data_IF_795133455785
#
_entry.id   IF_795133455785
#
_cell.length_a   1.000
_cell.length_b   1.000
_cell.length_c   1.000
_cell.angle_alpha   90.00
_cell.angle_beta   90.00
_cell.angle_gamma   90.00
#
_symmetry.space_group_name_H-M   'P 1'
#
loop_
_entity.id
_entity.type
_entity.pdbx_description
1 polymer ?
#
# COMPACT_ATOMS: atom_id res chain seq x y z
N UNK A 1 -4.36 -36.42 33.36
CA UNK A 1 -4.14 -34.76 33.03
C UNK A 1 -4.70 -34.41 33.05
N UNK A 2 -4.32 -32.92 34.55
CA UNK A 2 -4.88 -32.50 35.32
C UNK A 2 -5.70 -31.06 34.54
N UNK A 3 -6.75 -31.00 34.64
CA UNK A 3 -7.48 -30.33 33.99
C UNK A 3 -7.32 -28.55 34.10
N UNK A 4 -6.29 -28.35 34.70
CA UNK A 4 -5.72 -26.96 35.37
C UNK A 4 -4.51 -26.47 34.45
N UNK A 5 -3.51 -28.20 33.98
CA UNK A 5 -2.58 -28.06 32.96
C UNK A 5 -3.46 -27.89 31.49
N UNK A 6 -4.35 -28.16 31.23
CA UNK A 6 -5.09 -27.76 29.79
C UNK A 6 -5.37 -26.54 29.49
N UNK A 7 -6.24 -26.53 30.79
CA UNK A 7 -6.83 -24.77 30.81
C UNK A 7 -5.69 -23.19 30.90
N UNK A 8 -4.33 -23.84 30.82
CA UNK A 8 -3.16 -23.06 31.00
C UNK A 8 -2.94 -22.88 29.71
N UNK A 9 -2.90 -24.48 29.16
CA UNK A 9 -2.19 -24.47 27.69
C UNK A 9 -3.25 -23.48 26.42
N UNK A 10 -4.24 -23.53 26.82
CA UNK A 10 -5.79 -23.28 25.81
C UNK A 10 -5.18 -21.53 25.96
N UNK A 11 -5.80 -21.48 27.58
CA UNK A 11 -5.64 -20.05 27.48
C UNK A 11 -4.30 -19.11 26.98
N UNK A 12 -2.96 -19.61 27.48
CA UNK A 12 -1.54 -19.18 26.62
C UNK A 12 -1.93 -19.20 25.23
N UNK A 13 -2.88 -20.70 24.07
CA UNK A 13 -2.65 -20.64 23.24
C UNK A 13 -4.25 -19.64 22.67
N UNK A 14 -4.61 -19.13 22.98
CA UNK A 14 -5.71 -18.15 22.70
C UNK A 14 -5.07 -16.44 22.98
N UNK A 15 -4.34 -16.34 23.76
CA UNK A 15 -3.69 -15.18 24.35
C UNK A 15 -2.47 -15.00 22.39
N UNK A 16 -2.21 -15.90 22.52
CA UNK A 16 -0.64 -16.08 21.37
C UNK A 16 -1.96 -16.00 19.86
N UNK A 17 -2.73 -16.54 20.02
CA UNK A 17 -3.88 -16.04 18.60
C UNK A 17 -4.65 -14.71 18.79
N UNK A 18 -4.99 -14.30 20.02
CA UNK A 18 -5.33 -12.67 19.79
C UNK A 18 -3.95 -11.84 19.83
N UNK A 19 -3.28 -12.25 19.33
CA UNK A 19 -1.60 -11.11 19.74
C UNK A 19 -1.86 -10.91 17.62
N UNK A 20 -1.18 -12.31 17.36
CA UNK A 20 -1.28 -12.98 16.07
C UNK A 20 -2.62 -11.78 15.38
N UNK A 21 -3.82 -12.52 15.57
CA UNK A 21 -4.83 -11.34 14.82
C UNK A 21 -4.59 -10.20 14.97
N UNK A 22 -4.57 -9.57 16.32
CA UNK A 22 -4.37 -7.97 16.75
C UNK A 22 -3.28 -7.28 15.44
N UNK A 23 -2.03 -8.06 15.66
CA UNK A 23 -0.96 -7.59 14.93
C UNK A 23 -1.72 -7.31 13.74
N UNK A 24 -2.24 -8.64 13.41
CA UNK A 24 -2.16 -8.48 10.99
C UNK A 24 -3.37 -7.57 10.87
N UNK A 25 -4.54 -7.39 12.12
CA UNK A 25 -5.46 -6.10 12.22
C UNK A 25 -5.00 -4.82 12.29
N UNK A 26 -4.06 -4.43 12.73
CA UNK A 26 -3.13 -3.06 12.94
C UNK A 26 -2.63 -2.74 12.11
N UNK A 27 -1.71 -4.20 11.20
CA UNK A 27 -1.39 -3.81 10.08
C UNK A 27 -2.30 -4.14 8.82
N UNK A 28 -2.99 -4.37 8.70
CA UNK A 28 -4.04 -3.55 7.72
C UNK A 28 -4.66 -2.66 8.26
N UNK A 29 -5.10 -1.59 9.15
CA UNK A 29 -5.90 -0.69 9.70
C UNK A 29 -4.80 0.70 9.55
N UNK A 30 -3.07 0.27 9.30
CA UNK A 30 -2.41 1.58 9.49
C UNK A 30 -2.22 2.22 8.05
N UNK A 31 -2.30 1.06 6.82
CA UNK A 31 -2.21 1.68 5.36
C UNK A 31 -3.57 2.43 4.85
N UNK A 32 -4.46 1.79 5.50
CA UNK A 32 -5.98 2.61 5.10
C UNK A 32 -6.49 3.70 5.58
N UNK A 33 -6.20 3.74 6.88
CA UNK A 33 -6.13 4.96 7.58
C UNK A 33 -5.16 6.28 6.94
N UNK A 34 -3.61 6.00 6.45
CA UNK A 34 -3.21 6.72 6.03
C UNK A 34 -3.81 7.51 4.59
N UNK A 35 -4.17 6.35 3.92
CA UNK A 35 -4.82 6.86 2.73
C UNK A 35 -6.40 8.10 2.62
N UNK A 36 -7.23 6.86 3.66
CA UNK A 36 -8.24 7.48 4.29
C UNK A 36 -7.47 9.51 4.49
N UNK A 37 -6.55 9.63 5.36
CA UNK A 37 -6.68 10.85 5.86
C UNK A 37 -5.99 11.85 4.66
N UNK A 38 -4.98 11.27 3.71
CA UNK A 38 -5.30 11.97 2.63
C UNK A 38 -5.98 12.48 1.63
N UNK A 39 -7.21 12.30 2.11
CA UNK A 39 -8.49 12.27 1.04
C UNK A 39 -8.41 11.21 -0.26
N UNK A 40 -7.67 10.28 -0.34
CA UNK A 40 -7.82 9.36 -1.12
C UNK A 40 -8.78 8.93 -1.08
N UNK A 41 -9.64 8.14 -2.22
CA UNK A 41 -10.65 7.22 -2.29
C UNK A 41 -10.40 5.97 -2.36
N UNK A 42 -9.42 5.51 -1.91
CA UNK A 42 -9.32 4.15 -1.38
C UNK A 42 -10.17 3.26 -0.34
N UNK A 43 -11.39 2.71 -0.78
CA UNK A 43 -12.23 1.87 0.09
C UNK A 43 -11.14 0.92 0.81
N UNK A 44 -11.58 0.54 1.68
CA UNK A 44 -11.07 -0.92 2.69
C UNK A 44 -11.32 -1.95 1.84
N UNK A 45 -12.05 -1.71 1.26
CA UNK A 45 -12.42 -3.03 0.47
C UNK A 45 -11.02 -3.38 -1.14
N UNK A 46 -10.85 -2.57 -1.46
CA UNK A 46 -9.66 -1.99 -2.37
C UNK A 46 -8.28 -2.74 -1.73
N UNK A 47 -7.74 -2.19 -0.72
CA UNK A 47 -6.56 -2.49 0.41
C UNK A 47 -7.11 -4.25 0.48
N UNK A 48 -8.23 -4.48 1.39
CA UNK A 48 -8.40 -5.88 1.21
C UNK A 48 -7.94 -6.88 -0.25
N UNK A 49 -8.45 -6.40 -1.29
CA UNK A 49 -8.90 -6.88 -2.49
C UNK A 49 -7.17 -7.11 -2.87
N UNK A 50 -6.19 -5.85 -2.86
CA UNK A 50 -4.75 -6.03 -2.88
C UNK A 50 -3.91 -6.93 -1.87
N UNK A 51 -4.10 -7.24 -0.71
CA UNK A 51 -3.68 -8.12 -0.04
C UNK A 51 -4.07 -9.48 -0.47
N UNK A 52 -5.24 -9.64 -0.60
CA UNK A 52 -5.84 -11.05 -1.13
C UNK A 52 -4.73 -11.04 -2.23
N UNK A 53 -4.63 -10.52 -3.29
CA UNK A 53 -3.66 -10.69 -4.42
C UNK A 53 -2.27 -10.66 -4.07
N UNK A 54 -1.42 -10.46 -2.90
CA UNK A 54 -0.15 -10.65 -2.44
C UNK A 54 0.35 -9.07 -3.03
N UNK A 55 0.00 -8.36 -3.45
CA UNK A 55 0.76 -7.12 -3.56
C UNK A 55 0.98 -6.27 -2.86
N UNK A 56 2.45 -5.77 -2.65
CA UNK A 56 2.41 -4.99 -1.71
C UNK A 56 2.00 -3.79 -1.43
N UNK A 57 0.70 -3.54 -0.43
CA UNK A 57 -0.18 -2.93 -0.39
C UNK A 57 0.56 -1.27 0.46
N UNK A 58 1.49 -1.97 0.99
CA UNK A 58 2.36 -0.59 2.02
C UNK A 58 3.06 0.30 1.24
N UNK A 59 4.03 0.28 0.13
CA UNK A 59 4.58 0.08 -1.28
C UNK A 59 3.42 1.51 -2.00
N UNK A 60 2.38 0.80 -2.35
CA UNK A 60 1.38 2.13 -2.95
C UNK A 60 0.32 2.72 -2.59
N UNK A 61 0.46 2.36 -1.30
CA UNK A 61 -0.22 2.85 -0.52
C UNK A 61 0.49 4.59 -0.11
N UNK A 62 1.65 4.67 0.03
CA UNK A 62 3.18 5.49 0.52
C UNK A 62 3.05 5.92 -0.73
N UNK A 63 3.26 5.48 -2.00
CA UNK A 63 3.06 6.44 -3.40
C UNK A 63 2.43 7.28 -3.67
N UNK A 64 0.67 6.32 -3.37
CA UNK A 64 -0.46 7.55 -3.43
C UNK A 64 -0.46 8.42 -2.83
N UNK A 65 -0.46 8.47 -1.44
CA UNK A 65 -0.24 9.51 -0.30
C UNK A 65 0.55 10.61 -0.76
N UNK A 66 2.01 10.05 -1.53
CA UNK A 66 2.73 11.18 -1.82
C UNK A 66 1.86 11.75 -3.22
N UNK A 67 1.87 11.58 -4.19
CA UNK A 67 1.17 12.18 -5.43
C UNK A 67 0.14 12.76 -4.93
N UNK A 68 -0.81 11.95 -4.16
CA UNK A 68 -1.99 13.45 -3.92
C UNK A 68 -1.82 14.60 -3.01
N UNK A 69 -0.59 14.31 -2.06
CA UNK A 69 -0.06 15.48 -1.43
C UNK A 69 0.85 16.60 -2.75
N UNK A 70 1.29 16.44 -3.14
CA UNK A 70 1.94 17.04 -4.40
C UNK A 70 1.04 17.65 -5.34
N UNK A 71 -0.37 17.50 -4.95
CA UNK A 71 -1.39 17.84 -5.59
C UNK A 71 -1.77 17.30 -6.98
N UNK A 72 -1.11 16.44 -7.08
CA UNK A 72 -1.88 15.32 -8.15
C UNK A 72 -3.08 14.56 -7.99
N UNK A 73 -4.11 14.54 -8.59
CA UNK A 73 -5.41 13.64 -8.66
C UNK A 73 -5.40 12.26 -9.09
N UNK A 74 -5.19 11.36 -8.39
CA UNK A 74 -4.50 10.04 -9.35
C UNK A 74 -5.70 8.82 -8.57
N UNK A 75 -5.86 7.98 -9.39
CA UNK A 75 -6.81 6.98 -8.50
C UNK A 75 -5.95 5.84 -8.14
N UNK A 76 -6.10 5.10 -6.59
CA UNK A 76 -5.13 4.23 -6.54
C UNK A 76 -5.06 3.10 -7.70
N UNK A 77 -5.78 2.59 -8.01
CA UNK A 77 -6.04 1.51 -9.30
C UNK A 77 -5.11 2.13 -10.59
N UNK A 78 -4.79 3.17 -10.78
CA UNK A 78 -3.92 3.68 -11.83
C UNK A 78 -2.52 3.06 -10.90
N UNK A 79 -1.84 3.77 -9.99
CA UNK A 79 -0.92 2.96 -8.88
C UNK A 79 -0.48 1.57 -9.27
N UNK A 80 -1.79 0.93 -9.11
CA UNK A 80 -1.58 -0.54 -9.27
C UNK A 80 -1.73 -1.19 -10.43
N UNK A 81 -2.19 -0.42 -11.58
CA UNK A 81 -1.99 -1.43 -12.39
C UNK A 81 -0.39 -0.58 -13.33
N UNK A 82 0.48 0.62 -12.87
CA UNK A 82 1.44 0.98 -13.10
C UNK A 82 2.65 -0.21 -12.20
N UNK A 83 2.39 -0.41 -10.98
CA UNK A 83 3.14 -1.49 -10.19
C UNK A 83 2.95 -2.74 -11.13
N UNK A 84 1.77 -3.21 -11.90
CA UNK A 84 1.59 -5.00 -12.48
C UNK A 84 2.32 -4.65 -13.84
N UNK A 85 2.43 -3.56 -14.38
CA UNK A 85 2.79 -3.22 -15.73
C UNK A 85 5.18 -3.41 -15.55
N UNK A 86 4.99 -3.68 -13.82
CA UNK A 86 6.63 -3.62 -13.11
C UNK A 86 7.15 -2.41 -12.91
N UNK A 87 6.20 -1.16 -13.29
CA UNK A 87 6.87 0.35 -12.49
C UNK A 87 7.17 0.27 -10.75
N UNK A 88 8.50 0.86 -10.92
CA UNK A 88 8.92 1.13 -9.83
C UNK A 88 7.84 2.55 -8.76
N UNK A 89 7.20 2.30 -8.30
CA UNK A 89 6.11 3.18 -7.64
C UNK A 89 6.60 4.27 -7.00
N UNK A 90 7.25 3.73 -6.29
CA UNK A 90 7.93 5.02 -5.41
C UNK A 90 8.95 5.89 -6.20
N UNK A 91 9.64 5.67 -7.00
CA UNK A 91 10.25 6.13 -8.13
C UNK A 91 8.97 6.81 -8.66
N UNK A 92 7.97 6.50 -9.32
CA UNK A 92 7.17 6.96 -10.32
C UNK A 92 6.32 8.30 -9.44
N UNK A 93 5.89 8.13 -7.88
CA UNK A 93 5.45 8.81 -7.24
C UNK A 93 6.55 9.98 -7.15
N UNK A 94 8.04 10.26 -6.87
CA UNK A 94 8.57 11.32 -6.81
C UNK A 94 8.48 11.78 -8.36
N UNK A 95 8.67 10.99 -9.46
CA UNK A 95 8.88 11.97 -10.47
C UNK A 95 7.97 12.77 -11.05
N UNK A 96 6.49 11.83 -10.61
CA UNK A 96 5.10 12.77 -10.75
C UNK A 96 5.13 13.78 -9.96
N UNK A 97 5.71 13.99 -8.73
CA UNK A 97 5.80 14.96 -7.57
C UNK A 97 6.55 16.33 -8.41
N UNK A 98 7.77 15.62 -8.63
CA UNK A 98 8.74 16.35 -9.30
C UNK A 98 8.33 17.68 -10.98
N UNK A 99 7.79 16.83 -11.79
CA UNK A 99 7.02 17.00 -12.45
C UNK A 99 5.99 17.89 -12.54
N UNK A 100 4.77 17.98 -10.84
CA UNK A 100 4.00 19.04 -10.88
C UNK A 100 4.79 20.22 -9.97
N UNK A 101 5.67 19.72 -9.40
CA UNK A 101 6.58 21.21 -8.89
C UNK A 101 6.93 21.71 -9.56
N UNK A 102 7.40 21.82 -10.79
CA UNK A 102 8.36 22.44 -11.65
C UNK A 102 7.40 23.06 -12.58
N UNK A 103 6.09 22.42 -12.44
CA UNK A 103 5.22 22.87 -13.58
C UNK A 103 5.14 22.70 -14.89
N UNK A 104 6.15 21.16 -15.25
CA UNK A 104 6.26 20.94 -16.42
C UNK A 104 4.90 19.91 -16.72
N UNK A 105 4.46 20.31 -17.95
CA UNK A 105 3.43 19.47 -18.28
C UNK A 105 4.26 17.92 -18.88
N UNK A 106 3.41 17.00 -17.71
CA UNK A 106 3.89 15.46 -18.00
C UNK A 106 2.52 14.54 -18.46
N UNK A 107 2.93 13.44 -19.16
CA UNK A 107 1.74 12.61 -19.65
C UNK A 107 1.79 11.64 -18.27
N UNK A 108 0.97 10.79 -17.92
CA UNK A 108 0.79 9.64 -16.53
C UNK A 108 1.65 8.30 -17.46
N UNK A 109 1.30 8.18 -18.57
CA UNK A 109 1.56 7.08 -19.24
C UNK A 109 3.33 7.15 -19.76
N UNK A 110 3.70 8.34 -20.05
CA UNK A 110 5.07 8.66 -20.44
C UNK A 110 5.73 8.61 -18.84
N UNK A 111 5.42 8.69 -18.21
CA UNK A 111 6.19 8.52 -16.69
C UNK A 111 6.31 7.25 -16.06
N UNK A 112 5.11 6.47 -16.44
CA UNK A 112 5.27 5.06 -16.37
C UNK A 112 6.01 4.39 -16.98
N UNK A 113 6.32 4.34 -18.78
CA UNK A 113 6.91 3.69 -19.31
C UNK A 113 8.55 4.34 -18.75
N UNK A 114 8.91 5.29 -18.39
CA UNK A 114 10.14 5.48 -17.75
C UNK A 114 10.23 5.39 -16.55
N UNK A 115 10.03 4.71 -15.43
CA UNK A 115 9.59 4.52 -14.38
C UNK A 115 9.89 2.88 -14.64
N UNK A 116 9.43 2.19 -15.62
CA UNK A 116 9.67 0.53 -16.14
C UNK A 116 10.32 0.52 -16.50
N UNK A 117 11.38 1.22 -17.78
CA UNK A 117 12.56 1.39 -17.68
C UNK A 117 13.37 1.42 -17.09
N UNK A 118 13.76 2.56 -15.82
CA UNK A 118 14.68 2.68 -15.23
C UNK A 118 14.71 1.31 -14.30
N UNK A 119 13.44 0.79 -13.86
CA UNK A 119 13.11 -0.63 -12.95
C UNK A 119 14.26 -1.93 -13.56
N UNK A 120 13.80 -1.90 -15.04
CA UNK A 120 14.93 -2.86 -15.77
C UNK A 120 16.40 -2.53 -15.75
N UNK A 121 16.94 -1.73 -15.86
CA UNK A 121 18.33 -1.10 -15.96
C UNK A 121 19.11 -1.63 -14.49
N UNK A 122 18.34 -2.02 -13.64
CA UNK A 122 19.01 -2.54 -12.30
C UNK A 122 18.76 -4.15 -12.19
#
# INVERSE_FOLDING_TARGET
MNNELIAVIVAAFLAVFILVVATVFLLLIRPWLQVFLSGGKASPLTILAMRLRGMPVKTICDAYVMIVHCGVAVDINQIQKAYLMGADVDKLARAVCFAKQNDEPFVWDDLVATAIEDNSRR
#
